data_IF_799272164319
#
_entry.id   IF_799272164319
#
_cell.length_a   1.000
_cell.length_b   1.000
_cell.length_c   1.000
_cell.angle_alpha   90.00
_cell.angle_beta   90.00
_cell.angle_gamma   90.00
#
_symmetry.space_group_name_H-M   'P 1'
#
loop_
_entity.id
_entity.type
_entity.pdbx_description
1 polymer ?
#
# COMPACT_ATOMS: atom_id res chain seq x y z
N UNK A 1 -7.79 39.22 -32.96
CA UNK A 1 -7.79 37.33 -32.58
C UNK A 1 -8.18 37.03 -31.42
N UNK A 2 -9.50 36.71 -31.26
CA UNK A 2 -10.27 36.17 -29.79
C UNK A 2 -9.79 34.80 -30.36
N UNK A 3 -9.15 34.17 -29.02
CA UNK A 3 -9.49 32.10 -29.39
C UNK A 3 -8.89 32.05 -27.95
N UNK A 4 -9.84 31.04 -27.25
CA UNK A 4 -10.05 30.37 -25.79
C UNK A 4 -10.40 30.94 -24.94
N UNK A 5 -12.03 31.03 -24.81
CA UNK A 5 -12.39 31.41 -23.53
C UNK A 5 -13.18 30.13 -23.63
N UNK A 6 -13.41 29.31 -24.62
CA UNK A 6 -14.80 28.24 -24.27
C UNK A 6 -14.12 26.83 -23.54
N UNK A 7 -13.02 26.71 -23.30
CA UNK A 7 -12.64 25.66 -23.42
C UNK A 7 -12.52 25.19 -21.81
N UNK A 8 -12.46 26.21 -20.77
CA UNK A 8 -12.42 26.19 -19.68
C UNK A 8 -13.97 26.34 -18.62
N UNK A 9 -14.97 26.09 -18.88
CA UNK A 9 -16.32 25.80 -18.18
C UNK A 9 -17.16 24.80 -18.08
N UNK A 10 -16.49 23.57 -19.17
CA UNK A 10 -17.16 22.26 -18.75
C UNK A 10 -16.27 21.97 -17.60
N UNK A 11 -15.08 22.32 -17.27
CA UNK A 11 -14.46 21.87 -15.98
C UNK A 11 -14.75 21.81 -14.57
N UNK A 12 -15.04 22.77 -14.59
CA UNK A 12 -15.40 23.77 -12.99
C UNK A 12 -16.99 22.71 -12.64
N UNK A 13 -18.13 23.09 -13.97
CA UNK A 13 -19.31 22.66 -13.65
C UNK A 13 -19.27 20.92 -12.84
N UNK A 14 -18.43 20.34 -14.06
CA UNK A 14 -17.77 18.83 -14.06
C UNK A 14 -17.73 18.31 -12.44
N UNK A 15 -16.54 19.28 -12.06
CA UNK A 15 -16.25 19.06 -10.53
C UNK A 15 -17.06 19.66 -9.73
N UNK A 16 -18.20 20.48 -9.66
CA UNK A 16 -18.95 20.90 -8.72
C UNK A 16 -19.87 19.61 -8.67
N UNK A 17 -20.46 18.87 -9.71
CA UNK A 17 -21.08 18.07 -9.69
C UNK A 17 -20.86 16.66 -9.06
N UNK A 18 -19.21 15.93 -9.28
CA UNK A 18 -18.58 15.14 -8.93
C UNK A 18 -18.34 15.86 -7.18
N UNK A 19 -17.97 17.12 -6.87
CA UNK A 19 -18.09 17.21 -5.33
C UNK A 19 -19.37 16.73 -4.24
N UNK A 20 -20.60 17.71 -5.22
CA UNK A 20 -21.86 17.02 -4.99
C UNK A 20 -22.19 15.68 -4.56
N UNK A 21 -22.00 14.97 -5.55
CA UNK A 21 -21.95 13.37 -5.15
C UNK A 21 -21.40 12.15 -4.60
N UNK A 22 -19.83 13.15 -3.70
CA UNK A 22 -19.40 12.70 -3.30
C UNK A 22 -19.60 12.99 -1.53
N UNK A 23 -20.59 14.03 -1.58
CA UNK A 23 -20.88 14.74 -0.58
C UNK A 23 -22.58 13.82 -0.37
N UNK A 24 -23.17 13.38 -1.25
CA UNK A 24 -24.53 12.71 -1.20
C UNK A 24 -24.11 11.70 -0.98
N UNK A 25 -23.18 10.62 -1.81
CA UNK A 25 -22.81 9.09 -2.18
C UNK A 25 -21.45 9.10 -1.15
N UNK A 26 -20.91 9.29 0.02
CA UNK A 26 -19.18 9.37 -0.06
C UNK A 26 -18.95 8.11 0.63
N UNK A 27 -19.28 6.87 0.58
CA UNK A 27 -19.54 5.75 0.28
C UNK A 27 -18.82 4.79 -1.30
N UNK A 28 -19.13 6.02 -2.28
CA UNK A 28 -18.98 5.74 -3.67
C UNK A 28 -17.48 5.52 -3.83
N UNK A 29 -16.77 4.77 -4.05
CA UNK A 29 -15.36 4.84 -4.64
C UNK A 29 -14.94 5.46 -5.97
N UNK A 30 -16.08 5.04 -6.86
CA UNK A 30 -16.08 5.39 -8.08
C UNK A 30 -16.05 7.08 -8.29
N UNK A 31 -17.32 8.15 -7.52
CA UNK A 31 -17.69 8.83 -7.52
C UNK A 31 -16.36 10.15 -7.04
N UNK A 32 -15.33 9.51 -5.66
CA UNK A 32 -14.48 9.80 -4.94
C UNK A 32 -13.22 10.12 -6.08
N UNK A 33 -12.67 8.52 -7.22
CA UNK A 33 -11.94 8.47 -8.43
C UNK A 33 -12.06 9.57 -9.12
N UNK A 34 -13.52 9.94 -9.67
CA UNK A 34 -13.84 10.95 -10.29
C UNK A 34 -13.45 12.46 -10.17
N UNK A 35 -13.76 12.44 -9.00
CA UNK A 35 -13.82 13.78 -7.78
C UNK A 35 -12.36 14.22 -8.36
N UNK A 36 -11.07 13.25 -7.50
CA UNK A 36 -9.79 13.48 -7.99
C UNK A 36 -9.20 13.70 -9.27
N UNK A 37 -9.68 12.52 -10.68
CA UNK A 37 -9.08 12.83 -11.66
C UNK A 37 -9.32 14.37 -12.17
N UNK A 38 -11.33 14.68 -12.32
CA UNK A 38 -11.22 16.05 -12.12
C UNK A 38 -10.59 17.34 -11.82
N UNK A 39 -10.40 17.07 -10.40
CA UNK A 39 -9.86 18.22 -9.61
C UNK A 39 -8.39 18.45 -9.75
N UNK A 40 -7.81 17.10 -9.78
CA UNK A 40 -5.82 17.01 -9.51
C UNK A 40 -5.55 17.98 -10.49
N UNK A 41 -5.39 17.80 -11.93
CA UNK A 41 -5.27 18.64 -12.99
C UNK A 41 -5.28 19.99 -13.13
N UNK A 42 -6.57 20.60 -12.64
CA UNK A 42 -6.72 22.27 -12.14
C UNK A 42 -6.45 22.78 -10.61
N UNK A 43 -6.13 21.41 -9.94
CA UNK A 43 -5.15 22.06 -8.36
C UNK A 43 -3.62 21.88 -8.78
N UNK A 44 -3.16 23.45 -8.34
CA UNK A 44 -1.67 23.50 -8.64
C UNK A 44 -1.05 22.63 -7.67
N UNK A 45 -0.88 23.23 -6.32
CA UNK A 45 0.18 22.84 -5.89
C UNK A 45 -0.24 21.57 -5.00
N UNK A 46 0.71 20.65 -4.05
CA UNK A 46 0.48 19.08 -3.82
C UNK A 46 -0.25 19.15 -2.23
N UNK A 47 0.13 20.42 -1.63
CA UNK A 47 -0.72 20.67 -0.34
C UNK A 47 -2.17 20.82 -0.76
N UNK A 48 -2.30 21.47 -1.77
CA UNK A 48 -4.03 21.38 -2.19
C UNK A 48 -4.44 19.98 -2.60
N UNK A 49 -3.66 19.33 -3.60
CA UNK A 49 -4.23 17.90 -3.92
C UNK A 49 -4.33 17.09 -2.65
N UNK A 50 -3.38 16.83 -1.59
CA UNK A 50 -3.55 15.63 -0.99
C UNK A 50 -4.66 15.65 0.18
N UNK A 51 -5.12 16.91 0.58
CA UNK A 51 -6.73 16.35 1.61
C UNK A 51 -7.78 15.89 0.74
N UNK A 52 -7.89 15.73 -0.62
CA UNK A 52 -8.75 15.16 -1.92
C UNK A 52 -8.65 13.65 -1.16
N UNK A 53 -7.56 13.13 -1.22
CA UNK A 53 -7.20 11.58 -1.00
C UNK A 53 -7.47 11.42 -0.05
N UNK A 54 -6.49 12.10 1.03
CA UNK A 54 -7.54 11.75 2.30
C UNK A 54 -8.89 11.74 2.88
N UNK A 55 -9.31 12.72 2.12
CA UNK A 55 -10.97 12.93 2.54
C UNK A 55 -11.48 11.43 1.84
N UNK A 56 -10.90 11.09 0.29
CA UNK A 56 -11.90 9.82 0.28
C UNK A 56 -11.24 8.75 0.47
N UNK A 57 -10.07 8.63 1.28
CA UNK A 57 -9.66 7.69 1.63
C UNK A 57 -10.67 7.20 3.32
N UNK A 58 -10.43 8.83 4.09
CA UNK A 58 -11.23 8.66 5.31
C UNK A 58 -12.56 7.92 5.06
N UNK A 59 -13.38 8.28 3.81
CA UNK A 59 -14.74 8.05 3.73
C UNK A 59 -14.81 6.37 2.83
N UNK A 60 -13.82 5.99 2.27
CA UNK A 60 -13.23 4.35 1.80
C UNK A 60 -12.03 4.05 2.11
N UNK A 61 -12.21 3.66 3.55
CA UNK A 61 -10.80 3.09 4.30
C UNK A 61 -10.38 1.99 3.63
N UNK A 62 -11.04 0.99 3.20
CA UNK A 62 -11.25 -0.46 2.89
C UNK A 62 -10.83 -0.59 1.12
N UNK A 63 -10.80 0.74 0.38
CA UNK A 63 -11.01 0.93 -1.15
C UNK A 63 -9.61 0.63 -1.50
N UNK A 64 -9.23 -0.71 -2.48
CA UNK A 64 -7.82 -0.98 -2.60
C UNK A 64 -7.31 -0.10 -4.04
N UNK A 65 -8.88 0.57 -4.72
CA UNK A 65 -8.24 1.21 -5.93
C UNK A 65 -8.01 3.07 -5.62
N UNK A 66 -8.32 3.43 -4.47
CA UNK A 66 -8.43 4.78 -4.11
C UNK A 66 -6.76 4.67 -3.17
N UNK A 67 -6.63 3.34 -2.48
CA UNK A 67 -5.15 3.52 -2.09
C UNK A 67 -4.06 3.82 -3.38
N UNK A 68 -4.27 2.38 -4.28
CA UNK A 68 -3.77 2.22 -5.44
C UNK A 68 -3.39 3.99 -5.91
N UNK A 69 -4.53 4.47 -6.62
CA UNK A 69 -4.36 6.26 -6.95
C UNK A 69 -3.60 7.14 -5.64
N UNK A 70 -3.73 6.71 -4.32
CA UNK A 70 -3.01 8.02 -3.81
C UNK A 70 -1.63 7.42 -3.77
N UNK A 71 -1.13 6.21 -3.34
CA UNK A 71 0.24 5.73 -3.91
C UNK A 71 0.91 5.99 -5.00
N UNK A 72 0.40 5.94 -5.61
CA UNK A 72 0.86 6.42 -7.15
C UNK A 72 1.06 7.85 -7.48
N UNK A 73 -0.15 8.33 -6.97
CA UNK A 73 0.22 9.72 -6.66
C UNK A 73 1.89 10.11 -5.97
N UNK A 74 1.46 9.65 -4.57
CA UNK A 74 2.44 10.03 -4.03
C UNK A 74 3.84 9.58 -4.36
N UNK A 75 4.47 8.82 -4.78
CA UNK A 75 5.43 8.08 -5.47
C UNK A 75 5.49 9.39 -6.68
N UNK A 76 4.37 9.74 -7.92
CA UNK A 76 4.60 10.94 -9.15
C UNK A 76 5.44 12.09 -8.23
N UNK A 77 4.85 12.56 -7.20
CA UNK A 77 5.45 13.89 -6.53
C UNK A 77 6.77 13.81 -6.14
N UNK A 78 7.19 12.93 -5.74
CA UNK A 78 7.93 12.41 -5.39
C UNK A 78 9.29 12.30 -6.54
N UNK A 79 8.90 11.71 -7.49
CA UNK A 79 9.66 11.44 -8.29
C UNK A 79 9.75 12.97 -9.40
N UNK A 80 8.66 13.85 -9.51
CA UNK A 80 9.22 15.29 -9.81
C UNK A 80 9.51 16.12 -8.61
N UNK A 81 10.36 15.52 -7.61
CA UNK A 81 11.09 16.29 -6.51
C UNK A 81 9.89 17.14 -5.79
N UNK A 82 8.80 17.08 -5.80
CA UNK A 82 7.88 18.04 -4.78
C UNK A 82 8.05 17.10 -3.40
N UNK A 83 8.11 15.74 -3.69
CA UNK A 83 8.12 15.55 -2.06
C UNK A 83 9.54 15.09 -1.81
N UNK A 84 10.06 15.36 -0.50
CA UNK A 84 11.24 14.63 -0.14
C UNK A 84 11.31 13.40 0.24
N UNK A 85 12.05 12.84 0.42
CA UNK A 85 12.10 11.03 0.73
C UNK A 85 12.06 11.18 2.27
N UNK A 86 11.96 11.72 3.35
CA UNK A 86 11.27 11.93 4.45
C UNK A 86 9.68 12.03 4.51
N UNK A 87 9.34 12.89 3.52
CA UNK A 87 7.70 12.63 3.55
C UNK A 87 7.26 11.63 3.33
N UNK A 88 7.54 10.88 2.32
CA UNK A 88 7.04 10.00 1.67
C UNK A 88 7.28 8.91 2.51
N UNK A 89 8.33 8.48 3.43
CA UNK A 89 8.57 7.47 4.30
C UNK A 89 7.31 7.77 5.68
N UNK A 90 6.98 8.89 5.55
CA UNK A 90 5.99 9.30 6.70
C UNK A 90 4.57 8.47 5.86
N UNK A 91 4.66 9.31 5.24
CA UNK A 91 3.18 9.14 4.12
C UNK A 91 2.98 7.17 4.26
N UNK A 92 3.84 6.67 3.99
CA UNK A 92 4.09 4.98 3.75
C UNK A 92 4.26 4.72 5.12
N UNK A 93 3.90 4.97 5.97
CA UNK A 93 4.36 4.79 7.54
C UNK A 93 2.67 4.34 8.11
N UNK A 94 2.41 6.08 7.86
CA UNK A 94 0.98 6.24 7.73
C UNK A 94 -0.13 5.39 7.41
N UNK A 95 0.13 4.77 6.31
CA UNK A 95 -0.47 3.69 5.14
C UNK A 95 -0.77 2.66 5.59
N UNK A 96 0.66 2.31 5.85
CA UNK A 96 1.06 0.80 6.95
C UNK A 96 0.20 0.85 7.98
N UNK A 97 -0.13 1.42 8.58
CA UNK A 97 -0.25 1.68 10.23
C UNK A 97 -1.79 2.06 10.01
N UNK A 98 -2.51 2.65 8.85
CA UNK A 98 -4.34 2.76 8.67
C UNK A 98 -4.54 1.17 8.00
N UNK A 99 -3.54 0.68 7.39
CA UNK A 99 -4.46 -0.63 6.63
C UNK A 99 -3.89 -1.53 7.54
N UNK A 100 -3.21 -1.47 8.32
CA UNK A 100 -3.19 -2.81 9.44
C UNK A 100 -4.16 -3.14 10.52
N UNK A 101 -4.95 -2.19 10.78
CA UNK A 101 -5.70 -1.61 11.91
C UNK A 101 -6.87 -2.24 11.12
N UNK A 102 -7.29 -2.67 9.67
CA UNK A 102 -8.18 -3.01 9.03
C UNK A 102 -8.09 -4.32 9.30
N UNK A 103 -9.85 -5.04 9.42
CA UNK A 103 -9.91 -6.37 9.82
C UNK A 103 -9.64 -7.24 8.11
N UNK A 104 -8.99 -8.22 8.03
CA UNK A 104 -9.20 -9.26 7.18
C UNK A 104 -10.48 -9.53 6.59
N UNK A 105 -11.19 -10.19 5.42
CA UNK A 105 -12.06 -10.48 5.34
C UNK A 105 -12.20 -11.85 5.36
N UNK A 106 -13.31 -12.50 4.99
CA UNK A 106 -13.28 -14.21 5.19
C UNK A 106 -13.08 -14.55 3.75
N UNK A 107 -13.73 -13.83 2.25
CA UNK A 107 -13.82 -13.63 1.35
C UNK A 107 -11.74 -13.30 0.89
N UNK A 108 -11.11 -14.59 0.61
CA UNK A 108 -10.23 -14.23 -0.23
C UNK A 108 -9.91 -13.64 -1.07
N UNK A 109 -10.51 -13.21 -1.67
CA UNK A 109 -10.45 -12.25 -3.38
C UNK A 109 -10.95 -10.49 -2.80
N UNK A 110 -11.34 -10.46 -1.87
CA UNK A 110 -11.94 -9.23 -1.43
C UNK A 110 -10.80 -8.11 -1.16
N UNK A 111 -10.96 -6.77 -1.88
CA UNK A 111 -9.47 -5.91 -1.93
C UNK A 111 -9.04 -5.74 -0.91
N UNK A 112 -9.72 -5.30 0.21
CA UNK A 112 -8.97 -5.57 1.97
C UNK A 112 -8.06 -6.43 2.32
N UNK A 113 -7.81 -7.41 1.85
CA UNK A 113 -7.00 -8.71 1.83
C UNK A 113 -5.87 -8.35 0.77
N UNK A 114 -6.24 -7.54 -0.48
CA UNK A 114 -4.72 -7.46 -1.33
C UNK A 114 -4.46 -6.06 -0.58
N UNK A 115 -4.96 -4.97 0.05
CA UNK A 115 -4.42 -3.55 0.54
C UNK A 115 -3.55 -3.66 1.34
N UNK A 116 -3.15 -4.42 2.44
CA UNK A 116 -1.94 -4.60 3.16
C UNK A 116 -0.57 -4.69 2.48
N UNK A 117 -1.29 -5.81 1.56
CA UNK A 117 0.41 -5.98 0.57
C UNK A 117 0.73 -5.20 -0.65
N UNK A 118 -0.07 -4.68 -0.94
CA UNK A 118 -0.29 -2.90 -2.12
C UNK A 118 0.43 -2.40 -1.00
N UNK A 119 0.48 -1.70 0.02
CA UNK A 119 0.68 -0.68 1.06
C UNK A 119 2.72 -1.26 0.95
N UNK A 120 2.78 -2.53 1.80
CA UNK A 120 3.77 -3.13 1.55
C UNK A 120 4.32 -3.08 0.67
N UNK A 121 4.26 -3.45 -0.55
CA UNK A 121 4.98 -3.76 -2.03
C UNK A 121 5.66 -2.44 -2.54
N UNK A 122 4.73 -1.14 -2.14
CA UNK A 122 5.31 -0.39 -2.89
C UNK A 122 5.86 0.85 -1.72
N UNK A 123 5.87 0.37 -0.24
CA UNK A 123 6.91 1.11 0.33
C UNK A 123 8.33 0.45 -0.09
N UNK A 124 8.48 -1.02 0.01
CA UNK A 124 9.72 -1.43 -0.50
C UNK A 124 10.52 -0.95 -1.55
N UNK A 125 9.44 -1.36 -2.95
CA UNK A 125 9.68 -0.61 -3.95
C UNK A 125 10.32 0.49 -4.36
N UNK A 126 9.59 1.83 -3.37
CA UNK A 126 10.36 2.97 -3.60
C UNK A 126 11.77 3.34 -2.45
N UNK A 127 11.92 2.34 -1.55
CA UNK A 127 13.01 2.10 -0.89
C UNK A 127 13.63 1.43 -1.85
N UNK A 128 13.77 1.02 -2.17
CA UNK A 128 14.76 0.11 -3.14
C UNK A 128 14.97 1.20 -4.62
N UNK A 129 13.99 2.11 -5.03
CA UNK A 129 14.34 3.07 -6.25
C UNK A 129 15.56 4.73 -5.37
N UNK A 130 15.20 4.66 -4.20
CA UNK A 130 15.56 5.88 -3.51
C UNK A 130 17.34 5.51 -2.70
N UNK A 131 17.17 4.65 -2.33
CA UNK A 131 18.16 4.13 -1.46
C UNK A 131 19.02 2.46 -1.63
N UNK A 132 18.91 1.94 -2.97
CA UNK A 132 18.88 0.84 -3.25
C UNK A 132 18.75 -0.33 -2.47
N UNK A 133 19.33 -1.12 -2.28
CA UNK A 133 19.04 -2.78 -1.97
C UNK A 133 19.28 -2.74 -0.21
N UNK A 134 20.17 -1.87 0.13
CA UNK A 134 20.60 -1.69 1.45
C UNK A 134 18.95 -0.85 2.26
N UNK A 135 18.82 0.52 1.61
CA UNK A 135 17.09 0.99 2.28
C UNK A 135 16.35 0.10 2.14
N UNK A 136 16.34 -0.70 1.05
CA UNK A 136 14.75 -1.85 0.93
C UNK A 136 15.49 -3.16 2.14
N UNK A 137 16.32 -3.52 2.62
CA UNK A 137 16.12 -4.21 3.00
C UNK A 137 16.13 -3.59 4.86
N UNK A 138 16.37 -2.75 5.02
CA UNK A 138 15.83 -1.96 6.51
C UNK A 138 14.31 -2.07 6.05
N UNK A 139 13.99 -1.34 5.19
CA UNK A 139 12.16 -1.67 5.07
C UNK A 139 11.48 -2.62 5.13
N UNK A 140 12.05 -4.11 4.44
CA UNK A 140 11.19 -5.22 4.57
C UNK A 140 11.72 -6.03 5.79
N UNK A 141 12.73 -5.36 6.37
CA UNK A 141 13.12 -6.37 7.53
C UNK A 141 12.02 -5.63 8.83
N UNK A 142 11.84 -4.19 8.63
CA UNK A 142 11.28 -3.75 9.75
C UNK A 142 9.28 -4.08 9.56
N UNK A 143 8.78 -4.04 8.40
CA UNK A 143 7.85 -4.81 7.73
C UNK A 143 7.29 -5.86 8.57
N UNK A 144 8.62 -7.26 8.13
CA UNK A 144 8.60 -8.24 8.57
C UNK A 144 8.61 -8.79 10.65
N UNK A 145 8.89 -7.72 10.70
CA UNK A 145 9.22 -7.13 12.41
C UNK A 145 7.43 -6.90 13.22
N UNK A 146 7.15 -5.97 12.42
CA UNK A 146 5.97 -5.11 13.09
C UNK A 146 4.62 -5.90 12.46
N UNK A 147 4.66 -6.96 11.27
CA UNK A 147 3.45 -7.11 10.55
C UNK A 147 3.52 -8.44 10.38
N UNK A 148 2.29 -8.96 9.46
CA UNK A 148 2.15 -9.90 9.19
C UNK A 148 1.78 -10.29 7.27
N UNK A 149 2.98 -9.93 6.98
CA UNK A 149 3.05 -10.10 5.58
C UNK A 149 2.65 -11.50 4.65
N UNK A 150 1.61 -11.45 3.57
CA UNK A 150 1.44 -12.40 3.03
C UNK A 150 2.24 -12.89 2.27
N UNK A 151 2.38 -14.45 1.57
CA UNK A 151 4.00 -14.88 1.20
C UNK A 151 4.17 -14.44 -0.10
N UNK A 152 3.05 -13.68 -0.71
CA UNK A 152 3.72 -12.81 -2.01
C UNK A 152 5.04 -11.74 -1.91
N UNK A 153 4.26 -10.85 -0.52
CA UNK A 153 5.34 -10.40 -0.29
C UNK A 153 6.87 -10.96 0.04
N UNK A 154 6.95 -12.10 0.65
CA UNK A 154 8.26 -12.44 0.67
C UNK A 154 8.68 -12.77 -0.97
N UNK A 155 8.08 -13.38 -1.75
CA UNK A 155 8.13 -13.51 -2.87
C UNK A 155 8.86 -12.48 -3.60
N UNK A 156 8.32 -11.10 -3.89
CA UNK A 156 8.76 -9.73 -4.41
C UNK A 156 10.24 -9.52 -3.83
N UNK A 157 10.23 -10.03 -2.61
CA UNK A 157 11.75 -9.60 -1.36
C UNK A 157 12.71 -10.49 -1.70
N UNK A 158 12.14 -11.41 -2.53
CA UNK A 158 13.22 -13.05 -3.20
C UNK A 158 13.59 -12.18 -4.17
N UNK A 159 12.66 -12.26 -5.43
CA UNK A 159 12.78 -10.99 -6.76
C UNK A 159 14.14 -9.94 -6.71
N UNK A 160 13.49 -9.25 -5.54
CA UNK A 160 14.78 -7.69 -5.40
C UNK A 160 15.78 -8.23 -4.90
N UNK A 161 16.11 -9.32 -3.88
CA UNK A 161 17.59 -9.71 -3.97
C UNK A 161 17.94 -10.40 -4.77
N UNK A 162 17.14 -11.45 -5.99
CA UNK A 162 18.11 -11.55 -7.00
C UNK A 162 18.30 -11.14 -8.08
N UNK A 163 17.62 -9.73 -8.27
CA UNK A 163 17.51 -8.76 -9.30
C UNK A 163 18.55 -7.98 -9.30
N UNK A 164 18.94 -8.15 -7.92
CA UNK A 164 20.42 -7.19 -7.47
C UNK A 164 21.71 -8.13 -7.50
N UNK A 165 21.54 -9.53 -7.27
CA UNK A 165 22.67 -10.33 -7.50
C UNK A 165 23.05 -10.30 -8.75
N UNK A 166 22.25 -10.10 -9.59
CA UNK A 166 22.75 -10.36 -11.35
C UNK A 166 23.09 -9.04 -11.78
N UNK A 167 23.37 -7.73 -11.26
CA UNK A 167 23.80 -6.81 -11.20
C UNK A 167 25.02 -5.94 -10.93
N UNK A 168 25.83 -7.09 -10.30
CA UNK A 168 26.86 -6.88 -9.70
C UNK A 168 28.28 -7.47 -10.11
N UNK A 169 28.98 -6.65 -10.75
CA UNK A 169 30.36 -7.49 -11.41
C UNK A 169 30.82 -7.53 -9.55
N UNK A 170 30.65 -7.59 -8.96
CA UNK A 170 31.35 -8.38 -7.36
C UNK A 170 30.87 -9.78 -6.96
N UNK A 171 30.54 -10.60 -8.01
CA UNK A 171 29.91 -11.62 -8.35
C UNK A 171 29.31 -12.63 -7.33
N UNK A 172 30.53 -12.67 -6.09
CA UNK A 172 30.69 -13.50 -5.07
C UNK A 172 30.30 -13.26 -3.67
N UNK A 173 30.56 -12.52 -3.29
CA UNK A 173 30.36 -11.98 -2.24
C UNK A 173 28.92 -11.14 -1.92
N UNK A 174 28.34 -10.13 -2.64
CA UNK A 174 27.09 -10.02 -3.07
C UNK A 174 26.15 -10.81 -3.04
N UNK A 175 26.24 -12.19 -4.14
CA UNK A 175 25.68 -13.50 -4.45
C UNK A 175 25.40 -14.27 -2.87
N UNK A 176 26.53 -14.36 -1.93
CA UNK A 176 26.34 -14.88 -0.36
C UNK A 176 25.68 -14.43 0.27
N UNK A 177 25.54 -12.72 0.31
CA UNK A 177 24.68 -12.16 0.90
C UNK A 177 23.33 -12.03 0.40
N UNK A 178 23.43 -12.05 -0.96
CA UNK A 178 21.54 -12.19 -1.00
C UNK A 178 20.98 -13.46 -0.64
N UNK A 179 21.96 -14.57 -0.93
CA UNK A 179 21.74 -16.22 -0.63
C UNK A 179 21.08 -16.13 1.11
N UNK A 180 22.17 -15.52 1.59
CA UNK A 180 21.42 -15.47 3.08
C UNK A 180 20.48 -14.89 3.70
N UNK A 181 19.58 -14.15 2.79
CA UNK A 181 18.73 -12.90 2.95
C UNK A 181 17.67 -13.61 2.67
N UNK A 182 17.53 -13.98 1.36
CA UNK A 182 16.27 -15.02 0.88
C UNK A 182 16.43 -16.50 1.67
N UNK A 183 17.43 -16.95 2.41
CA UNK A 183 17.12 -17.86 3.66
C UNK A 183 16.59 -17.59 4.43
N UNK A 184 17.07 -16.14 5.12
CA UNK A 184 16.20 -15.55 6.19
C UNK A 184 14.94 -15.32 5.86
N UNK A 185 14.22 -14.53 4.85
CA UNK A 185 12.88 -14.44 4.01
C UNK A 185 12.13 -15.94 4.02
N UNK A 186 12.59 -16.96 3.91
CA UNK A 186 11.94 -18.14 3.45
C UNK A 186 11.98 -18.70 5.19
N UNK A 187 12.33 -18.79 5.73
CA UNK A 187 12.57 -19.03 7.12
C UNK A 187 11.47 -18.10 7.86
N UNK A 188 11.42 -17.09 7.84
CA UNK A 188 10.10 -16.06 8.25
C UNK A 188 8.65 -16.15 7.38
N UNK A 189 8.89 -16.69 6.36
CA UNK A 189 7.56 -16.97 5.66
C UNK A 189 7.14 -18.47 6.56
N UNK A 190 7.97 -19.49 6.12
CA UNK A 190 7.87 -20.76 7.38
C UNK A 190 6.97 -19.99 8.46
N UNK A 191 7.68 -19.43 9.29
CA UNK A 191 7.20 -18.82 10.70
C UNK A 191 5.66 -18.07 10.89
N UNK A 192 5.42 -17.69 9.58
CA UNK A 192 4.23 -17.33 9.50
C UNK A 192 2.96 -18.14 9.19
N UNK A 193 3.60 -19.08 8.57
CA UNK A 193 2.68 -20.07 8.29
C UNK A 193 2.09 -20.65 9.51
N UNK A 194 3.53 -21.18 10.36
CA UNK A 194 3.14 -21.98 11.22
C UNK A 194 2.20 -21.54 12.56
N UNK A 195 2.70 -20.03 12.43
CA UNK A 195 1.74 -19.01 13.70
C UNK A 195 -0.07 -18.83 12.81
N UNK A 196 -0.20 -18.68 11.72
CA UNK A 196 -1.31 -19.07 10.96
C UNK A 196 -2.16 -20.63 11.16
N UNK A 197 -1.60 -21.84 11.30
CA UNK A 197 -1.89 -22.61 11.28
C UNK A 197 -2.52 -23.13 12.80
N UNK A 198 -1.33 -22.72 13.71
CA UNK A 198 -1.69 -23.12 15.03
C UNK A 198 -2.75 -21.90 15.77
N UNK A 199 -3.28 -20.90 14.91
CA UNK A 199 -4.23 -20.17 15.48
C UNK A 199 -5.42 -20.43 15.31
N UNK A 200 -5.69 -21.70 14.26
CA UNK A 200 -6.80 -22.16 13.81
C UNK A 200 -6.96 -23.72 14.86
N UNK A 201 -6.36 -24.11 15.65
CA UNK A 201 -6.60 -25.02 16.38
C UNK A 201 -6.53 -24.94 17.84
N UNK A 202 -7.04 -24.07 18.04
CA UNK A 202 -7.88 -23.16 19.34
C UNK A 202 -9.47 -23.16 19.00
N UNK A 203 -9.89 -23.50 18.06
CA UNK A 203 -11.67 -24.06 18.10
C UNK A 203 -11.96 -25.11 18.46
N UNK A 204 -11.20 -25.75 18.44
CA UNK A 204 -11.54 -27.56 18.90
C UNK A 204 -11.10 -27.11 20.59
N UNK A 205 -10.89 -26.60 21.39
CA UNK A 205 -10.53 -26.56 22.72
C UNK A 205 -11.44 -25.75 23.65
N UNK A 206 -12.44 -24.95 23.03
CA UNK A 206 -13.33 -24.18 23.79
C UNK A 206 -14.83 -25.39 23.37
N UNK A 207 -15.17 -26.56 22.42
CA UNK A 207 -16.17 -27.35 23.09
C UNK A 207 -16.36 -28.68 24.28
N UNK A 208 -15.23 -28.59 24.90
CA UNK A 208 -15.05 -30.03 25.55
C UNK A 208 -15.57 -29.29 26.98
N UNK A 209 -16.37 -27.90 26.98
CA UNK A 209 -16.34 -27.54 28.83
C UNK A 209 -17.30 -27.27 29.22
N UNK A 210 -18.42 -27.77 28.21
CA UNK A 210 -19.59 -27.42 28.76
C UNK A 210 -21.27 -28.32 28.29
N UNK A 211 -20.55 -29.69 29.30
CA UNK A 211 -21.40 -30.79 29.36
C UNK A 211 -21.18 -31.29 30.60
N UNK A 212 -20.73 -30.20 31.85
CA UNK A 212 -21.32 -30.61 33.06
C UNK A 212 -22.17 -29.64 33.64
N UNK A 213 -23.41 -29.53 33.76
CA UNK A 213 -24.65 -29.03 34.46
C UNK A 213 -25.61 -29.46 33.99
N UNK A 214 -26.05 -30.70 34.54
CA UNK A 214 -27.46 -30.89 34.83
C UNK A 214 -27.30 -32.50 35.74
#
# INVERSE_FOLDING_TARGET
MQSSLTDRLPCTAAQSIAKQGTQKYPASVELWSTRIDLAIPAMGEVEQQQPLYVEALRNNPASLKLWTIYLDWLVLQWQESVLEDKDLEEAFTDAMTKTTTLLPSTDPDADINKLKDLVMMRYVEWAARSGGIKKARAVYKQIVSGSFPNPKFYEACVRLEQAQSERGTAGQLLSKIAQERVEWLFEMAVRVDERRDGMWNWDCLFDVTMTFFH
#
